data_IF_807829534227
#
_entry.id   IF_807829534227
#
_cell.length_a   1.000
_cell.length_b   1.000
_cell.length_c   1.000
_cell.angle_alpha   90.00
_cell.angle_beta   90.00
_cell.angle_gamma   90.00
#
_symmetry.space_group_name_H-M   'P 1'
#
loop_
_entity.id
_entity.type
_entity.pdbx_description
1 polymer ?
#
# COMPACT_ATOMS: atom_id res chain seq x y z
N UNK A 1 30.62 -0.38 -8.76
CA UNK A 1 29.29 -1.04 -7.65
C UNK A 1 29.94 -0.99 -6.33
N UNK A 2 29.62 0.17 -5.97
CA UNK A 2 30.32 0.67 -4.49
C UNK A 2 29.83 -0.81 -3.30
N UNK A 3 30.82 -1.39 -3.10
CA UNK A 3 30.29 -2.58 -1.95
C UNK A 3 29.19 -1.86 -1.27
N UNK A 4 27.80 -2.12 -1.27
CA UNK A 4 27.13 -2.05 -0.73
C UNK A 4 26.90 -2.64 0.81
N UNK A 5 27.56 -2.33 1.77
CA UNK A 5 27.39 -2.99 3.27
C UNK A 5 26.21 -2.71 3.24
N UNK A 6 26.28 -4.46 3.70
CA UNK A 6 24.82 -5.27 4.00
C UNK A 6 24.47 -4.52 5.74
N UNK A 7 25.02 -3.92 6.62
CA UNK A 7 24.82 -3.11 7.70
C UNK A 7 23.79 -1.70 7.14
N UNK A 8 24.44 -1.21 6.25
CA UNK A 8 23.83 0.52 5.57
C UNK A 8 22.62 0.13 4.66
N UNK A 9 22.35 -1.65 4.12
CA UNK A 9 21.33 -1.61 3.55
C UNK A 9 20.03 -1.89 4.80
N UNK A 10 20.51 -2.46 5.90
CA UNK A 10 19.52 -2.38 6.78
C UNK A 10 19.05 -1.32 7.78
N UNK A 11 20.04 -0.29 7.99
CA UNK A 11 20.20 0.59 8.74
C UNK A 11 19.33 1.81 7.70
N UNK A 12 19.79 1.85 6.44
CA UNK A 12 19.12 2.98 5.69
C UNK A 12 17.50 3.23 5.63
N UNK A 13 16.36 2.02 6.56
CA UNK A 13 15.13 2.46 6.75
C UNK A 13 14.87 3.22 7.65
N UNK A 14 15.95 3.33 8.56
CA UNK A 14 15.95 4.19 9.88
C UNK A 14 16.85 5.66 9.86
N UNK A 15 17.56 5.52 9.11
CA UNK A 15 18.82 6.65 8.51
C UNK A 15 17.97 7.29 7.68
N UNK A 16 17.27 7.11 6.44
CA UNK A 16 17.10 7.96 5.33
C UNK A 16 15.19 8.55 5.19
N UNK A 17 15.70 10.02 4.91
CA UNK A 17 14.09 10.69 5.52
C UNK A 17 12.74 9.84 4.12
N UNK A 18 13.68 9.29 3.06
CA UNK A 18 12.85 8.34 2.22
C UNK A 18 12.19 7.66 2.50
N UNK A 19 12.34 7.11 3.71
CA UNK A 19 11.84 5.73 3.96
C UNK A 19 10.87 6.43 5.89
N UNK A 20 9.45 5.81 5.70
CA UNK A 20 8.64 5.64 6.63
C UNK A 20 8.71 5.21 7.95
N UNK A 21 9.74 5.30 7.91
CA UNK A 21 10.01 3.90 9.67
C UNK A 21 11.76 5.06 9.54
N UNK A 22 12.05 6.04 9.29
CA UNK A 22 12.87 7.15 9.65
C UNK A 22 13.01 7.59 10.91
N UNK A 23 14.31 7.68 11.73
CA UNK A 23 14.15 8.01 12.73
C UNK A 23 13.28 8.75 13.53
N UNK A 24 13.43 10.17 12.27
CA UNK A 24 12.66 11.49 12.62
C UNK A 24 11.38 11.75 12.62
N UNK A 25 10.40 10.95 11.97
CA UNK A 25 9.12 10.54 11.96
C UNK A 25 9.19 9.66 12.82
N UNK A 26 9.79 9.03 13.73
CA UNK A 26 9.42 7.84 14.60
C UNK A 26 9.40 8.57 15.72
N UNK A 27 10.69 9.55 16.10
CA UNK A 27 10.35 10.70 17.46
C UNK A 27 9.34 11.25 16.83
N UNK A 28 8.97 11.91 15.88
CA UNK A 28 7.55 13.37 15.86
C UNK A 28 6.41 11.92 16.00
N UNK A 29 6.22 10.89 16.08
CA UNK A 29 5.25 10.40 15.74
C UNK A 29 4.68 9.75 17.71
N UNK A 30 5.67 9.59 18.49
CA UNK A 30 6.07 9.55 19.74
C UNK A 30 5.39 10.66 20.43
N UNK A 31 6.10 12.02 19.70
CA UNK A 31 6.00 13.61 20.10
C UNK A 31 4.25 13.55 20.01
N UNK A 32 3.92 13.74 18.87
CA UNK A 32 2.36 13.35 18.46
C UNK A 32 1.52 12.57 19.16
N UNK A 33 1.77 11.46 19.70
CA UNK A 33 1.37 10.70 20.67
C UNK A 33 0.66 11.16 21.84
N UNK A 34 2.17 11.42 22.38
CA UNK A 34 2.17 11.95 23.55
C UNK A 34 1.44 13.49 23.73
N UNK A 35 1.38 14.28 22.97
CA UNK A 35 0.37 15.49 22.47
C UNK A 35 -1.04 15.41 22.39
N UNK A 36 -1.34 14.16 21.95
CA UNK A 36 -2.72 13.96 21.82
C UNK A 36 -3.32 13.23 23.11
N UNK A 37 -2.16 12.22 24.07
CA UNK A 37 -2.96 11.90 24.97
C UNK A 37 -2.97 12.78 26.04
N UNK A 38 -1.92 13.84 26.38
CA UNK A 38 -2.09 15.37 27.13
C UNK A 38 -2.93 15.77 26.86
N UNK A 39 -3.38 16.51 25.91
CA UNK A 39 -3.82 17.72 25.42
C UNK A 39 -5.29 17.35 24.85
N UNK A 40 -5.71 16.00 24.51
CA UNK A 40 -7.03 16.01 24.13
C UNK A 40 -7.26 14.67 24.81
N UNK A 41 -6.76 13.59 24.81
CA UNK A 41 -7.23 12.65 26.08
C UNK A 41 -7.42 13.06 27.73
N UNK A 42 -6.56 14.15 28.01
CA UNK A 42 -6.18 14.55 29.43
C UNK A 42 -6.22 13.55 30.14
N UNK A 43 -4.73 12.90 29.86
CA UNK A 43 -4.45 11.93 30.93
C UNK A 43 -3.23 12.42 31.15
N UNK A 44 -2.36 11.84 32.13
CA UNK A 44 -1.29 12.45 33.40
C UNK A 44 -0.24 11.74 32.41
N UNK A 45 0.50 12.38 32.54
CA UNK A 45 2.02 12.16 31.93
C UNK A 45 2.77 10.47 31.87
N UNK A 46 2.83 10.26 33.13
CA UNK A 46 2.77 8.98 33.33
C UNK A 46 2.27 7.76 32.99
N UNK A 47 0.78 8.11 32.81
CA UNK A 47 0.09 7.20 32.21
C UNK A 47 -0.03 7.63 30.95
N UNK A 48 0.62 8.36 30.16
CA UNK A 48 0.99 8.91 28.33
C UNK A 48 2.47 7.74 28.24
N UNK A 49 3.11 8.08 29.10
CA UNK A 49 4.43 7.10 28.63
C UNK A 49 4.06 5.57 29.15
N UNK A 50 3.44 5.21 29.93
CA UNK A 50 3.48 3.95 29.84
C UNK A 50 2.07 3.32 28.71
N UNK A 51 1.17 4.00 28.27
CA UNK A 51 0.76 3.44 27.23
C UNK A 51 1.23 3.55 25.77
N UNK A 52 2.12 4.59 25.45
CA UNK A 52 2.72 4.71 24.17
C UNK A 52 3.85 3.34 24.26
N UNK A 53 4.01 3.47 25.72
CA UNK A 53 5.77 2.00 25.89
C UNK A 53 5.17 0.75 26.45
N UNK A 54 3.70 0.69 25.88
CA UNK A 54 3.02 -0.36 26.49
C UNK A 54 3.84 -1.96 26.03
N UNK A 55 4.76 -2.69 27.14
CA UNK A 55 5.36 -3.43 26.86
C UNK A 55 4.50 -5.03 26.09
N UNK A 56 3.18 -5.05 26.81
CA UNK A 56 2.94 -5.78 26.60
C UNK A 56 2.17 -5.74 24.86
N UNK A 57 2.29 -4.59 24.14
CA UNK A 57 1.51 -4.30 22.93
C UNK A 57 3.23 -4.75 22.05
N UNK A 58 4.33 -3.93 22.60
CA UNK A 58 5.73 -3.48 21.88
C UNK A 58 6.47 -5.05 21.91
N UNK A 59 6.10 -5.94 22.50
CA UNK A 59 6.86 -7.36 22.84
C UNK A 59 5.94 -8.69 22.58
N UNK A 60 4.92 -7.53 22.19
CA UNK A 60 3.82 -9.28 22.22
C UNK A 60 4.34 -10.23 20.78
N UNK A 61 3.01 -11.38 20.66
CA UNK A 61 3.49 -12.16 19.99
C UNK A 61 3.55 -11.68 18.33
N UNK A 62 2.44 -10.77 17.79
CA UNK A 62 2.36 -10.29 17.33
C UNK A 62 3.67 -9.38 16.68
N UNK A 63 3.92 -8.47 17.54
CA UNK A 63 4.75 -7.43 17.31
C UNK A 63 6.56 -7.67 17.08
N UNK A 64 6.35 -9.15 17.70
CA UNK A 64 7.98 -9.63 17.52
C UNK A 64 7.72 -10.60 16.29
N UNK A 65 6.78 -10.86 15.73
CA UNK A 65 6.69 -11.39 14.26
C UNK A 65 6.38 -10.38 13.27
N UNK A 66 6.36 -9.00 13.27
CA UNK A 66 6.58 -7.93 12.85
C UNK A 66 7.75 -7.57 12.56
N UNK A 67 8.92 -7.45 13.76
CA UNK A 67 9.89 -7.29 13.32
C UNK A 67 10.96 -8.77 12.50
N UNK A 68 10.87 -9.87 12.92
CA UNK A 68 11.14 -10.84 12.35
C UNK A 68 10.70 -11.04 10.48
N UNK A 69 9.51 -10.55 10.49
CA UNK A 69 9.45 -10.36 8.98
C UNK A 69 9.77 -8.90 8.08
N UNK A 70 9.80 -8.18 9.01
CA UNK A 70 10.85 -6.59 8.45
C UNK A 70 12.30 -7.39 8.37
N UNK A 71 13.13 -8.02 8.59
CA UNK A 71 14.27 -8.58 8.92
C UNK A 71 14.34 -9.66 7.77
N UNK A 72 13.85 -10.52 7.30
CA UNK A 72 13.43 -11.03 6.24
C UNK A 72 13.05 -10.71 5.40
N UNK A 73 11.96 -10.12 5.08
CA UNK A 73 11.43 -9.18 3.96
C UNK A 73 12.50 -7.88 3.44
N UNK A 74 13.48 -7.65 3.92
CA UNK A 74 14.52 -7.28 3.90
C UNK A 74 15.61 -7.62 3.09
N UNK A 75 16.14 -8.57 3.48
CA UNK A 75 16.72 -9.71 2.74
C UNK A 75 16.37 -10.17 1.26
N UNK A 76 14.96 -10.61 1.60
CA UNK A 76 14.19 -10.67 0.05
C UNK A 76 14.32 -9.77 -0.96
N UNK A 77 13.99 -7.90 -0.18
CA UNK A 77 14.03 -6.76 -0.68
C UNK A 77 15.62 -7.02 -1.63
N UNK A 78 16.85 -6.99 -1.02
CA UNK A 78 18.06 -6.96 -1.71
C UNK A 78 18.39 -7.91 -2.54
N UNK A 79 17.68 -8.76 -2.99
CA UNK A 79 18.00 -9.80 -3.80
C UNK A 79 16.55 -9.85 -4.62
N UNK A 80 15.82 -9.41 -4.85
CA UNK A 80 14.79 -9.01 -5.73
C UNK A 80 14.53 -7.79 -6.20
N UNK A 81 14.64 -6.56 -5.75
CA UNK A 81 15.16 -5.54 -6.16
C UNK A 81 15.80 -5.35 -7.38
N UNK A 82 17.12 -6.08 -7.50
CA UNK A 82 17.84 -5.67 -8.81
C UNK A 82 16.98 -6.44 -10.13
N UNK A 83 16.47 -7.51 -10.06
CA UNK A 83 15.73 -8.01 -10.79
C UNK A 83 14.04 -7.42 -11.18
N UNK A 84 14.12 -6.40 -10.89
CA UNK A 84 12.63 -5.99 -10.82
C UNK A 84 13.09 -5.20 -12.12
N UNK A 85 12.02 -4.48 -12.83
CA UNK A 85 11.87 -3.59 -14.07
C UNK A 85 12.48 -2.50 -13.59
N UNK A 86 13.31 -1.76 -14.36
CA UNK A 86 13.80 -0.73 -14.15
C UNK A 86 12.69 0.75 -14.00
N UNK A 87 12.84 1.68 -13.55
CA UNK A 87 11.74 2.92 -13.35
C UNK A 87 12.31 3.66 -14.65
N UNK A 88 14.07 3.49 -14.92
CA UNK A 88 14.50 4.58 -16.50
C UNK A 88 13.69 3.46 -17.62
N UNK A 89 14.07 2.09 -17.74
CA UNK A 89 13.05 1.59 -18.61
C UNK A 89 11.86 1.99 -18.86
N UNK A 90 10.96 2.15 -17.85
CA UNK A 90 9.54 2.23 -18.02
C UNK A 90 9.42 3.85 -18.38
N UNK A 91 10.33 4.77 -18.38
CA UNK A 91 10.21 6.19 -18.70
C UNK A 91 10.52 5.94 -19.82
N UNK A 92 11.93 5.54 -20.06
CA UNK A 92 12.41 5.35 -21.64
C UNK A 92 11.31 5.20 -22.36
N UNK A 93 10.74 4.33 -22.29
CA UNK A 93 9.89 3.83 -23.18
C UNK A 93 8.33 4.58 -23.41
N UNK A 94 7.66 5.20 -22.41
CA UNK A 94 6.95 6.28 -22.18
C UNK A 94 7.19 7.49 -22.85
N UNK A 95 8.44 7.80 -22.68
CA UNK A 95 9.20 8.75 -23.73
C UNK A 95 8.86 9.23 -24.96
N UNK A 96 9.44 7.94 -25.05
CA UNK A 96 9.68 7.69 -26.57
C UNK A 96 8.25 7.12 -27.25
N UNK A 97 7.10 6.97 -26.82
CA UNK A 97 6.12 6.60 -26.88
C UNK A 97 5.53 7.81 -27.54
N UNK A 98 5.53 9.05 -26.53
CA UNK A 98 4.78 10.06 -26.47
C UNK A 98 5.16 10.97 -27.89
N UNK A 99 6.88 10.39 -27.69
CA UNK A 99 7.28 11.49 -29.56
C UNK A 99 7.01 10.54 -30.36
N UNK A 100 6.50 9.10 -30.91
CA UNK A 100 6.05 8.61 -31.92
C UNK A 100 4.90 8.83 -32.45
N UNK A 101 3.60 9.47 -30.86
CA UNK A 101 2.40 10.16 -31.38
C UNK A 101 2.32 11.70 -32.05
N UNK A 102 2.13 12.17 -33.32
CA UNK A 102 2.00 12.79 -33.91
C UNK A 102 1.27 14.14 -33.76
N UNK A 103 -0.21 13.62 -32.63
CA UNK A 103 -0.87 14.65 -31.82
C UNK A 103 -0.25 15.16 -30.80
N UNK A 104 0.96 14.49 -30.22
CA UNK A 104 1.64 15.30 -29.44
C UNK A 104 2.46 16.53 -29.61
N UNK A 105 2.62 17.40 -28.97
CA UNK A 105 3.76 18.77 -29.29
C UNK A 105 4.67 18.41 -28.22
N UNK A 106 5.75 18.10 -28.35
CA UNK A 106 7.11 17.93 -27.19
C UNK A 106 7.06 19.64 -27.06
N UNK A 107 7.85 19.99 -25.92
CA UNK A 107 7.68 20.83 -25.04
C UNK A 107 6.56 21.75 -25.70
N UNK A 108 5.54 21.82 -25.64
CA UNK A 108 4.28 22.46 -25.44
C UNK A 108 4.05 23.50 -24.44
N UNK A 109 4.65 23.20 -23.54
CA UNK A 109 4.26 24.64 -21.94
C UNK A 109 5.46 24.53 -21.67
N UNK A 110 6.74 24.27 -22.39
CA UNK A 110 8.41 25.15 -21.87
C UNK A 110 8.09 26.84 -21.67
N UNK A 111 7.42 27.36 -21.81
CA UNK A 111 7.32 28.53 -21.80
C UNK A 111 6.65 29.08 -20.08
N UNK A 112 6.05 27.59 -19.58
CA UNK A 112 5.65 27.81 -18.36
C UNK A 112 6.30 28.14 -16.89
N UNK A 113 6.19 29.20 -16.42
CA UNK A 113 6.97 29.83 -15.04
C UNK A 113 7.55 28.56 -14.32
N UNK A 114 9.09 28.39 -14.18
CA UNK A 114 9.61 27.12 -13.83
C UNK A 114 8.17 27.02 -11.76
N UNK A 115 8.07 27.83 -11.18
CA UNK A 115 7.77 27.59 -9.73
C UNK A 115 6.02 26.97 -10.06
N UNK A 116 5.38 27.37 -11.02
CA UNK A 116 4.37 26.49 -11.40
C UNK A 116 4.74 25.31 -12.28
N UNK A 117 5.52 24.54 -13.25
CA UNK A 117 5.87 23.61 -13.45
C UNK A 117 6.44 22.63 -11.94
N UNK A 118 7.20 23.19 -11.00
CA UNK A 118 7.95 22.10 -9.92
C UNK A 118 6.44 22.52 -9.06
N UNK A 119 5.63 23.19 -8.87
CA UNK A 119 4.63 22.59 -8.26
C UNK A 119 3.37 21.58 -8.90
N UNK A 120 2.86 22.31 -10.31
CA UNK A 120 2.00 20.83 -10.63
C UNK A 120 2.84 19.11 -10.44
N UNK A 121 4.22 19.29 -10.92
CA UNK A 121 4.84 18.11 -11.20
C UNK A 121 5.10 17.29 -9.68
N UNK A 122 5.06 18.47 -8.51
CA UNK A 122 4.94 18.17 -7.15
C UNK A 122 4.00 17.24 -7.11
N UNK A 123 2.89 18.31 -7.15
CA UNK A 123 1.12 17.84 -6.73
C UNK A 123 0.92 16.60 -7.52
N UNK A 124 1.35 16.44 -8.96
CA UNK A 124 0.88 15.24 -9.64
C UNK A 124 1.77 14.05 -8.98
N UNK A 125 2.74 14.00 -9.01
CA UNK A 125 3.51 12.67 -8.84
C UNK A 125 3.02 12.20 -7.18
N UNK A 126 2.80 13.43 -6.73
CA UNK A 126 2.11 12.40 -5.10
C UNK A 126 0.80 12.15 -5.40
N UNK A 127 -0.23 12.51 -6.10
CA UNK A 127 -1.64 12.28 -6.38
C UNK A 127 -1.61 10.85 -7.21
N UNK A 128 -0.58 10.98 -8.32
CA UNK A 128 -0.74 9.26 -9.05
C UNK A 128 0.05 8.56 -8.16
N UNK A 129 0.87 9.13 -6.95
CA UNK A 129 1.21 7.71 -6.43
C UNK A 129 0.08 7.32 -5.57
N UNK A 130 -0.11 8.16 -4.95
CA UNK A 130 -1.11 7.78 -3.66
C UNK A 130 -2.39 7.26 -4.37
N UNK A 131 -3.14 7.39 -5.62
CA UNK A 131 -4.62 7.17 -6.15
C UNK A 131 -3.85 5.74 -6.34
N UNK A 132 -2.79 5.39 -6.89
CA UNK A 132 -2.29 4.19 -7.40
C UNK A 132 -1.84 2.85 -6.27
N UNK A 133 -1.92 3.64 -5.41
CA UNK A 133 -1.69 2.86 -3.72
C UNK A 133 -3.29 2.68 -3.55
N UNK A 134 -4.13 3.45 -3.18
CA UNK A 134 -5.69 3.23 -3.01
C UNK A 134 -6.17 2.12 -4.40
N UNK A 135 -5.97 2.15 -5.36
CA UNK A 135 -6.42 1.17 -6.15
C UNK A 135 -5.86 -0.29 -5.83
N UNK A 136 -4.80 -0.21 -6.00
CA UNK A 136 -3.89 -1.77 -5.64
C UNK A 136 -4.36 -2.25 -4.38
N UNK A 137 -4.53 -2.40 -3.13
CA UNK A 137 -5.05 -1.88 -1.70
C UNK A 137 -6.52 -2.10 -1.74
N UNK A 138 -7.20 -1.16 -2.25
CA UNK A 138 -8.41 -1.74 -2.83
C UNK A 138 -8.69 -3.21 -3.79
N UNK A 139 -7.66 -3.73 -4.55
CA UNK A 139 -7.67 -4.69 -5.31
C UNK A 139 -7.29 -5.89 -4.87
N UNK A 140 -6.50 -5.60 -3.66
CA UNK A 140 -5.67 -7.13 -2.68
C UNK A 140 -7.13 -7.31 -1.87
N UNK A 141 -7.90 -6.40 -1.54
CA UNK A 141 -9.26 -7.20 -0.63
C UNK A 141 -10.38 -7.79 -1.44
N UNK A 142 -10.48 -6.81 -2.86
CA UNK A 142 -11.50 -7.35 -3.88
C UNK A 142 -11.16 -8.75 -4.94
N UNK A 143 -9.77 -9.01 -4.74
CA UNK A 143 -9.30 -10.15 -6.00
C UNK A 143 -8.86 -11.49 -4.89
N UNK A 144 -9.29 -12.74 -4.75
CA UNK A 144 -8.93 -13.34 -3.77
C UNK A 144 -7.22 -13.61 -3.83
N UNK A 145 -6.99 -13.98 -5.16
CA UNK A 145 -5.42 -14.10 -5.02
C UNK A 145 -4.91 -12.99 -4.80
N UNK A 146 -5.10 -11.64 -4.83
CA UNK A 146 -4.11 -10.72 -3.86
C UNK A 146 -4.77 -10.52 -2.43
N UNK A 147 -5.77 -11.57 -2.15
CA UNK A 147 -6.05 -11.17 -0.90
C UNK A 147 -5.28 -12.01 -0.05
N UNK A 148 -5.13 -13.34 -0.63
CA UNK A 148 -4.12 -14.02 0.17
C UNK A 148 -3.04 -14.13 0.41
N UNK A 149 -2.40 -12.80 -0.47
CA UNK A 149 -1.13 -12.51 -0.05
C UNK A 149 -1.34 -11.04 1.53
N UNK A 150 -2.12 -9.96 1.16
CA UNK A 150 -2.48 -9.03 1.72
C UNK A 150 -3.07 -9.83 3.41
N UNK A 151 -4.02 -10.20 3.34
CA UNK A 151 -4.35 -10.98 4.61
C UNK A 151 -3.53 -10.76 5.83
N UNK A 152 -1.80 -11.24 5.33
CA UNK A 152 -0.80 -11.66 6.06
C UNK A 152 -0.93 -9.98 6.78
N UNK A 153 -0.91 -8.66 6.17
CA UNK A 153 -0.55 -7.68 6.67
C UNK A 153 -1.97 -7.45 7.84
N UNK A 154 -2.71 -7.99 7.52
CA UNK A 154 -4.28 -7.93 8.33
C UNK A 154 -4.20 -8.88 9.35
N UNK A 155 -3.33 -9.92 9.84
CA UNK A 155 -3.18 -10.97 10.67
C UNK A 155 -2.86 -10.48 11.90
N UNK A 156 -2.07 -9.23 12.06
CA UNK A 156 -2.08 -8.56 12.85
C UNK A 156 -2.51 -8.10 14.10
N UNK A 157 -2.42 -8.99 15.33
CA UNK A 157 -3.28 -8.59 16.56
C UNK A 157 -3.08 -7.33 17.76
N UNK A 158 -1.80 -7.03 17.49
CA UNK A 158 -1.09 -5.75 17.97
C UNK A 158 -0.44 -4.87 16.53
N UNK A 159 -0.65 -3.57 16.99
CA UNK A 159 -0.43 -2.76 15.83
C UNK A 159 0.80 -1.94 16.60
N UNK A 160 2.18 -1.47 15.78
CA UNK A 160 3.18 -0.96 16.14
C UNK A 160 3.53 -0.62 14.81
N UNK A 161 4.49 1.08 14.79
CA UNK A 161 4.68 1.11 13.71
C UNK A 161 5.33 0.47 12.54
N UNK A 162 6.30 -0.60 13.06
CA UNK A 162 6.93 -1.68 12.34
C UNK A 162 5.54 -2.77 11.56
N UNK A 163 4.57 -2.63 11.59
CA UNK A 163 3.15 -3.37 11.77
C UNK A 163 3.21 -3.36 10.28
N UNK A 164 3.49 -1.89 9.62
CA UNK A 164 3.46 -1.57 8.12
C UNK A 164 4.60 -2.45 7.43
N UNK A 165 5.19 -3.43 8.13
CA UNK A 165 6.23 -4.18 7.09
C UNK A 165 5.74 -6.16 6.99
N UNK A 166 4.60 -5.97 7.79
CA UNK A 166 3.56 -7.21 8.23
C UNK A 166 3.15 -7.54 6.73
N UNK A 167 4.05 -7.77 5.75
CA UNK A 167 3.63 -8.35 4.12
C UNK A 167 4.54 -9.42 3.45
N UNK A 168 3.68 -10.40 3.05
CA UNK A 168 4.52 -10.80 2.01
C UNK A 168 5.07 -10.48 1.24
N UNK A 169 6.40 -11.08 0.96
CA UNK A 169 7.34 -10.54 -0.33
C UNK A 169 6.28 -10.29 -1.98
N UNK A 170 5.72 -11.52 -2.17
CA UNK A 170 4.88 -11.14 -3.41
C UNK A 170 3.67 -9.24 -3.04
N UNK A 171 3.72 -8.94 -1.98
CA UNK A 171 2.75 -8.12 -1.79
C UNK A 171 3.98 -6.82 -2.12
N UNK A 172 4.88 -6.74 -1.51
CA UNK A 172 6.07 -5.75 -1.47
C UNK A 172 6.05 -5.89 -2.90
N UNK A 173 6.46 -7.14 -3.68
CA UNK A 173 6.90 -6.95 -5.50
C UNK A 173 6.03 -6.28 -5.89
N UNK A 174 4.33 -6.21 -5.74
CA UNK A 174 3.44 -5.73 -6.61
C UNK A 174 3.70 -3.90 -6.06
N UNK A 175 3.90 -3.24 -4.63
CA UNK A 175 3.97 -2.07 -4.51
C UNK A 175 4.97 -1.64 -5.26
N UNK A 176 6.05 -2.37 -5.12
CA UNK A 176 7.39 -2.20 -5.85
C UNK A 176 7.13 -1.41 -7.49
N UNK A 177 6.72 -2.80 -8.15
CA UNK A 177 6.01 -2.54 -9.98
C UNK A 177 5.39 -1.46 -9.44
N UNK A 178 4.12 -0.98 -8.73
CA UNK A 178 2.96 0.05 -8.97
C UNK A 178 3.92 1.40 -8.68
N UNK A 179 4.69 1.26 -7.89
CA UNK A 179 5.61 2.69 -7.75
C UNK A 179 6.59 3.05 -8.94
N UNK A 180 7.44 2.02 -9.59
CA UNK A 180 7.71 2.02 -10.69
C UNK A 180 7.22 2.28 -12.05
N UNK A 181 5.77 2.04 -12.51
CA UNK A 181 5.01 2.65 -13.15
C UNK A 181 4.12 3.93 -12.81
N UNK A 182 3.73 4.50 -11.43
CA UNK A 182 3.47 5.56 -10.98
C UNK A 182 4.35 6.68 -11.41
N UNK A 183 5.56 6.63 -10.95
CA UNK A 183 6.74 7.49 -10.97
C UNK A 183 6.90 7.82 -12.41
N UNK A 184 7.20 6.45 -13.21
CA UNK A 184 7.89 6.17 -14.58
C UNK A 184 6.86 6.44 -15.72
N UNK A 185 5.87 6.44 -15.07
CA UNK A 185 4.48 7.75 -15.47
C UNK A 185 4.64 9.21 -16.14
N UNK A 186 4.60 9.72 -14.69
CA UNK A 186 4.68 11.15 -14.41
C UNK A 186 5.89 11.86 -14.75
N UNK A 187 7.06 10.88 -14.45
CA UNK A 187 8.35 11.73 -15.22
C UNK A 187 8.46 11.80 -16.19
N UNK A 188 8.45 11.29 -17.41
CA UNK A 188 8.41 11.43 -18.63
C UNK A 188 7.31 12.05 -19.31
N UNK A 189 6.30 12.02 -18.98
CA UNK A 189 5.48 12.95 -19.25
C UNK A 189 5.38 14.48 -19.30
N UNK A 190 5.73 14.96 -17.76
CA UNK A 190 6.21 16.24 -17.43
C UNK A 190 7.65 16.38 -18.25
N UNK A 191 8.58 15.80 -18.48
CA UNK A 191 9.75 15.93 -19.10
C UNK A 191 9.45 16.29 -20.42
N UNK A 192 8.57 15.78 -21.11
CA UNK A 192 7.63 15.54 -22.63
C UNK A 192 7.44 16.98 -22.98
N UNK A 193 6.36 17.55 -22.07
CA UNK A 193 5.60 18.57 -22.37
C UNK A 193 5.85 19.62 -21.92
N UNK A 194 7.05 19.81 -20.76
CA UNK A 194 7.50 21.01 -19.90
C UNK A 194 8.78 21.49 -20.19
N UNK A 195 10.29 20.37 -20.67
CA UNK A 195 11.30 20.55 -20.88
C UNK A 195 12.13 20.11 -19.86
N UNK A 196 12.81 20.86 -19.69
CA UNK A 196 14.10 20.46 -18.42
C UNK A 196 13.68 21.09 -16.84
N UNK A 197 12.75 21.97 -17.19
CA UNK A 197 12.54 23.16 -16.25
C UNK A 197 11.93 21.93 -14.94
N UNK A 198 11.86 20.31 -14.93
CA UNK A 198 11.10 19.28 -14.01
C UNK A 198 11.70 19.78 -12.69
N UNK A 199 11.57 19.84 -11.37
CA UNK A 199 12.07 19.44 -10.93
C UNK A 199 11.06 19.00 -9.41
N UNK A 200 11.61 18.87 -7.82
CA UNK A 200 10.95 18.54 -6.98
C UNK A 200 10.50 19.48 -5.88
N UNK A 201 9.44 20.53 -5.31
CA UNK A 201 9.52 20.87 -3.81
C UNK A 201 10.27 19.74 -2.92
N UNK A 202 10.96 19.70 -2.37
CA UNK A 202 11.71 18.84 -1.02
C UNK A 202 11.76 19.44 -0.22
N UNK A 203 11.75 18.47 1.03
CA UNK A 203 12.20 18.65 2.51
C UNK A 203 13.27 17.23 2.43
N UNK A 204 14.44 17.92 2.99
CA UNK A 204 15.53 16.61 3.22
C UNK A 204 15.35 15.63 1.90
N UNK A 205 14.95 16.16 0.40
CA UNK A 205 15.63 15.56 -0.47
C UNK A 205 13.82 14.08 -0.76
N UNK A 206 13.05 14.81 0.41
CA UNK A 206 11.75 14.13 -0.10
C UNK A 206 10.44 15.02 -0.38
N UNK A 207 10.15 14.57 -1.16
CA UNK A 207 8.30 15.34 -2.50
C UNK A 207 8.04 15.66 -0.41
N UNK A 208 7.51 17.26 -0.73
CA UNK A 208 7.27 17.88 0.36
C UNK A 208 5.70 17.28 1.05
N UNK A 209 4.71 16.98 0.21
CA UNK A 209 3.51 16.58 0.77
C UNK A 209 4.29 14.96 1.17
N UNK A 210 4.53 14.30 0.98
CA UNK A 210 5.18 12.80 1.60
C UNK A 210 5.93 13.17 3.08
N UNK A 211 6.70 14.21 2.99
CA UNK A 211 7.31 14.26 3.99
C UNK A 211 6.32 14.79 5.17
N UNK A 212 5.06 15.91 4.73
CA UNK A 212 4.33 16.41 5.56
C UNK A 212 3.46 15.15 5.79
N UNK A 213 3.16 14.31 5.31
CA UNK A 213 2.58 13.37 5.71
C UNK A 213 3.13 11.92 6.67
N UNK A 214 4.74 12.11 6.45
CA UNK A 214 5.06 10.99 7.20
C UNK A 214 5.65 11.72 8.66
N UNK A 215 5.94 13.14 8.12
CA UNK A 215 5.84 13.89 9.67
C UNK A 215 4.12 13.83 10.45
N UNK A 216 3.56 13.98 9.96
CA UNK A 216 2.54 13.89 10.89
C UNK A 216 2.39 12.96 11.70
N UNK A 217 2.17 11.83 11.28
CA UNK A 217 1.79 11.18 11.90
C UNK A 217 1.20 9.58 10.75
N UNK A 218 1.91 9.39 10.07
CA UNK A 218 1.65 8.00 9.00
C UNK A 218 1.56 6.73 9.73
N UNK A 219 2.82 6.76 10.53
CA UNK A 219 3.21 5.91 11.39
C UNK A 219 2.54 5.73 12.42
N UNK A 220 1.77 6.21 12.87
CA UNK A 220 0.74 6.40 14.07
C UNK A 220 -0.78 5.33 13.32
N UNK A 221 -1.16 5.08 12.33
CA UNK A 221 -1.96 4.43 11.41
C UNK A 221 -1.99 3.20 11.50
N UNK A 222 -0.56 2.60 12.00
CA UNK A 222 0.03 1.32 12.34
C UNK A 222 -0.02 1.25 14.11
N UNK A 223 -0.62 1.82 14.80
CA UNK A 223 -0.18 1.83 16.33
C UNK A 223 -1.70 1.52 16.96
N UNK A 224 -1.43 1.36 18.52
CA UNK A 224 -2.40 1.21 19.50
C UNK A 224 -2.64 2.84 20.24
N UNK A 225 -2.50 3.85 19.69
CA UNK A 225 -2.95 4.69 19.47
C UNK A 225 -3.95 5.70 18.61
N UNK A 226 -5.39 6.14 19.37
CA UNK A 226 -6.28 6.17 19.05
C UNK A 226 -6.34 7.23 18.56
N UNK A 227 -5.93 8.08 17.14
CA UNK A 227 -5.70 9.85 16.64
C UNK A 227 -6.44 9.45 15.97
N UNK A 228 -8.07 10.67 16.00
CA UNK A 228 -8.87 10.78 15.02
C UNK A 228 -8.46 12.38 14.68
N UNK A 229 -9.05 12.63 13.13
CA UNK A 229 -9.05 13.81 13.16
C UNK A 229 -10.80 14.44 13.02
N UNK A 230 -10.74 15.74 12.54
CA UNK A 230 -11.76 16.62 12.65
C UNK A 230 -12.96 15.58 11.55
N UNK A 231 -14.16 15.45 11.56
CA UNK A 231 -15.09 15.37 10.65
C UNK A 231 -14.77 15.51 8.71
N UNK A 232 -14.64 17.00 8.97
CA UNK A 232 -14.01 17.35 7.59
C UNK A 232 -12.68 17.13 6.81
N UNK A 233 -11.46 16.88 7.53
CA UNK A 233 -10.48 16.39 7.41
C UNK A 233 -10.44 14.43 6.75
N UNK A 234 -10.89 14.33 7.95
CA UNK A 234 -11.26 12.40 7.33
C UNK A 234 -12.01 12.28 6.45
N UNK A 235 -12.58 13.27 5.46
CA UNK A 235 -12.66 13.15 3.92
C UNK A 235 -11.60 13.40 3.31
N UNK A 236 -10.73 13.89 3.22
CA UNK A 236 -9.49 14.72 2.78
C UNK A 236 -8.50 13.67 2.87
N UNK A 237 -8.34 13.51 4.22
CA UNK A 237 -7.24 12.90 4.91
C UNK A 237 -7.58 11.73 5.54
N UNK A 238 -6.44 10.48 5.54
CA UNK A 238 -6.67 9.23 6.19
C UNK A 238 -5.90 9.39 8.00
N UNK A 239 -6.71 9.55 8.41
CA UNK A 239 -6.44 9.24 9.99
C UNK A 239 -5.83 8.21 10.38
N UNK A 240 -5.07 8.30 11.48
CA UNK A 240 -4.45 6.73 12.57
C UNK A 240 -6.12 5.85 12.33
N UNK A 241 -6.89 6.71 12.97
CA UNK A 241 -7.93 5.91 13.67
C UNK A 241 -8.70 5.14 12.40
N UNK A 242 -9.18 5.82 11.33
CA UNK A 242 -9.76 5.55 9.96
C UNK A 242 -8.82 3.74 9.64
N UNK A 243 -7.55 4.27 9.65
CA UNK A 243 -6.46 3.00 9.03
C UNK A 243 -6.54 2.23 10.13
N UNK A 244 -7.05 2.65 11.45
CA UNK A 244 -7.72 1.14 12.25
C UNK A 244 -8.76 0.12 11.99
N UNK A 245 -9.55 1.61 11.98
CA UNK A 245 -11.11 0.62 11.28
C UNK A 245 -10.84 -0.23 10.20
N UNK A 246 -9.98 0.22 9.08
CA UNK A 246 -9.58 -0.48 7.96
C UNK A 246 -9.07 -2.28 8.47
N UNK A 247 -8.12 -2.53 9.52
CA UNK A 247 -7.52 -3.35 10.07
C UNK A 247 -8.45 -4.08 10.95
N UNK A 248 -9.96 -3.30 11.17
CA UNK A 248 -10.70 -4.38 12.23
C UNK A 248 -11.51 -5.08 11.69
N UNK A 249 -11.57 -6.40 12.52
CA UNK A 249 -12.25 -7.48 12.21
C UNK A 249 -14.07 -7.21 12.20
N UNK A 250 -14.55 -6.18 12.44
CA UNK A 250 -16.20 -6.26 12.35
C UNK A 250 -16.84 -6.00 11.03
N UNK A 251 -17.39 -6.90 10.81
CA UNK A 251 -18.02 -6.76 9.58
C UNK A 251 -18.18 -5.37 8.58
N UNK A 252 -18.98 -4.54 9.46
CA UNK A 252 -19.38 -3.14 9.58
C UNK A 252 -17.94 -2.15 8.76
N UNK A 253 -16.88 -2.72 9.36
CA UNK A 253 -15.55 -2.38 9.17
C UNK A 253 -15.15 -2.65 7.25
N UNK A 254 -15.70 -3.87 6.87
CA UNK A 254 -14.62 -4.72 5.96
C UNK A 254 -14.94 -3.83 4.84
N UNK A 255 -13.99 -4.20 3.47
CA UNK A 255 -14.12 -3.12 2.56
C UNK A 255 -13.82 -1.65 2.81
N UNK A 256 -13.61 -1.13 4.05
CA UNK A 256 -13.59 0.68 4.64
C UNK A 256 -12.18 0.98 4.12
N UNK A 257 -11.70 2.18 3.67
CA UNK A 257 -10.71 3.38 4.34
C UNK A 257 -9.06 2.52 3.90
N UNK A 258 -9.15 2.30 2.37
CA UNK A 258 -8.01 1.98 1.70
C UNK A 258 -7.48 2.65 0.99
N UNK A 259 -7.29 4.31 1.63
CA UNK A 259 -6.26 5.12 1.42
C UNK A 259 -5.44 4.97 1.83
N UNK A 260 -4.09 5.80 1.62
CA UNK A 260 -3.23 5.87 2.15
C UNK A 260 -2.64 6.64 2.69
N UNK A 261 -2.45 7.77 2.04
CA UNK A 261 -2.25 9.47 2.41
C UNK A 261 -3.78 10.24 2.65
N UNK A 262 -4.62 10.10 1.14
CA UNK A 262 -5.91 10.97 0.79
C UNK A 262 -7.28 10.25 1.12
N UNK A 263 -8.26 10.19 1.75
CA UNK A 263 -9.82 9.92 2.24
C UNK A 263 -10.16 10.55 1.31
N UNK A 264 -9.48 11.17 0.08
CA UNK A 264 -10.47 11.34 -0.92
C UNK A 264 -11.31 10.53 -1.82
N UNK A 265 -10.20 9.60 -2.16
CA UNK A 265 -10.65 8.62 -2.98
C UNK A 265 -11.22 7.57 -2.35
N UNK A 266 -11.45 7.34 -1.02
CA UNK A 266 -12.66 6.30 0.02
C UNK A 266 -13.98 7.20 -0.56
N UNK A 267 -13.93 8.75 -0.40
CA UNK A 267 -15.16 9.12 -0.07
C UNK A 267 -16.06 9.19 -1.65
N UNK A 268 -15.00 9.54 -2.76
CA UNK A 268 -15.16 9.31 -4.16
C UNK A 268 -15.84 7.70 -4.46
N UNK A 269 -15.26 6.54 -3.95
CA UNK A 269 -15.24 5.41 -4.57
C UNK A 269 -16.26 4.69 -3.31
N UNK A 270 -16.75 5.71 -2.59
CA UNK A 270 -17.70 5.02 -1.43
C UNK A 270 -17.42 4.03 -0.30
N UNK A 271 -16.14 3.87 0.05
CA UNK A 271 -15.44 3.43 1.17
C UNK A 271 -15.05 3.81 2.04
N UNK A 272 -14.92 4.99 2.39
CA UNK A 272 -15.20 6.13 3.49
C UNK A 272 -16.36 5.81 4.99
N UNK A 273 -15.14 5.60 6.05
CA UNK A 273 -15.53 5.04 7.09
C UNK A 273 -15.07 6.33 7.92
N UNK A 274 -16.08 6.88 9.35
CA UNK A 274 -15.20 7.81 9.43
C UNK A 274 -15.24 6.88 11.32
N UNK A 275 -13.84 7.83 11.72
CA UNK A 275 -13.61 7.31 13.09
C UNK A 275 -14.26 7.02 14.31
N UNK A 276 -15.26 8.06 14.25
CA UNK A 276 -16.54 8.65 15.38
C UNK A 276 -17.39 7.19 14.89
N UNK A 277 -17.54 6.76 14.24
CA UNK A 277 -18.29 5.35 14.18
C UNK A 277 -17.98 4.04 14.29
N UNK A 278 -16.59 4.08 14.50
CA UNK A 278 -15.48 2.93 14.56
C UNK A 278 -16.39 2.25 15.80
N UNK A 279 -16.59 1.98 16.65
CA UNK A 279 -17.33 1.14 18.17
C UNK A 279 -15.87 0.52 18.34
N UNK A 280 -16.03 -0.54 18.87
CA UNK A 280 -14.78 -0.90 19.37
C UNK A 280 -14.06 -1.76 18.02
N UNK A 281 -12.85 -1.73 18.27
CA UNK A 281 -11.72 -1.98 17.37
C UNK A 281 -11.26 -3.21 17.84
N UNK A 282 -10.89 -4.32 16.94
CA UNK A 282 -10.45 -5.55 17.48
C UNK A 282 -9.45 -5.69 15.87
N UNK A 283 -8.38 -6.45 16.09
CA UNK A 283 -7.52 -6.33 14.95
C UNK A 283 -7.32 -8.34 14.77
N UNK A 284 -7.27 -8.67 14.16
CA UNK A 284 -6.60 -9.75 13.45
C UNK A 284 -7.34 -10.21 12.52
N UNK A 285 -7.08 -11.95 12.25
CA UNK A 285 -8.35 -12.65 11.28
C UNK A 285 -8.95 -13.56 11.92
N UNK A 286 -10.18 -13.34 11.93
CA UNK A 286 -11.32 -14.41 12.68
C UNK A 286 -10.49 -15.71 12.61
N UNK A 287 -10.21 -16.47 11.44
CA UNK A 287 -9.91 -17.76 11.35
C UNK A 287 -8.54 -17.93 11.50
N UNK A 288 -7.87 -17.15 12.16
CA UNK A 288 -6.58 -17.44 12.54
C UNK A 288 -5.84 -17.78 13.90
N UNK A 289 -5.96 -18.89 14.32
CA UNK A 289 -5.63 -19.54 15.56
C UNK A 289 -4.46 -18.70 16.34
N UNK A 290 -5.22 -19.03 17.23
CA UNK A 290 -3.63 -18.07 18.40
C UNK A 290 -2.47 -18.54 18.31
N UNK A 291 -2.82 -19.93 18.43
CA UNK A 291 -0.82 -20.51 18.05
C UNK A 291 -0.58 -20.61 16.62
N UNK A 292 -1.40 -19.83 15.78
CA UNK A 292 -0.06 -19.47 14.65
C UNK A 292 0.15 -18.08 14.29
N UNK A 293 -0.42 -16.95 15.48
CA UNK A 293 0.09 -15.69 15.53
C UNK A 293 1.20 -15.49 15.07
N UNK A 294 2.07 -16.24 15.83
CA UNK A 294 4.06 -15.79 15.64
C UNK A 294 4.69 -16.94 14.34
N UNK A 295 3.81 -18.12 13.57
CA UNK A 295 5.03 -18.72 12.96
C UNK A 295 5.46 -18.18 11.69
N UNK A 296 6.06 -17.86 11.48
CA UNK A 296 6.57 -16.95 10.05
C UNK A 296 6.66 -17.92 9.34
N UNK A 297 6.70 -19.43 9.39
CA UNK A 297 6.23 -19.89 8.13
C UNK A 297 5.16 -20.29 7.37
N UNK A 298 4.29 -19.64 8.35
CA UNK A 298 2.64 -20.05 8.19
C UNK A 298 2.53 -19.28 7.22
N UNK A 299 3.35 -17.46 7.70
CA UNK A 299 2.64 -16.03 7.30
C UNK A 299 3.18 -16.29 5.60
N UNK A 300 4.25 -16.96 5.53
CA UNK A 300 4.85 -17.44 3.81
C UNK A 300 4.39 -18.23 3.26
N UNK A 301 4.13 -19.53 3.85
CA UNK A 301 3.56 -20.85 3.06
C UNK A 301 2.13 -20.69 2.56
N UNK A 302 1.23 -20.29 3.73
CA UNK A 302 -0.32 -20.31 3.55
C UNK A 302 -1.19 -19.30 2.69
N UNK A 303 -0.10 -18.00 2.13
CA UNK A 303 -0.32 -17.94 0.81
C UNK A 303 -0.41 -17.89 -0.26
N UNK A 304 0.67 -18.84 -0.30
CA UNK A 304 0.89 -19.99 -1.36
C UNK A 304 0.27 -21.16 -1.68
N UNK A 305 -0.27 -21.57 -0.71
CA UNK A 305 -1.09 -22.92 -0.79
C UNK A 305 -2.43 -22.23 -1.22
N UNK A 306 -2.82 -21.13 -0.59
CA UNK A 306 -4.37 -20.70 -0.83
C UNK A 306 -3.65 -19.92 -2.92
N UNK A 307 -3.22 -19.68 -2.93
CA UNK A 307 -2.85 -18.99 -4.40
C UNK A 307 -2.91 -20.09 -5.78
N UNK A 308 -2.31 -21.01 -5.00
CA UNK A 308 -2.62 -22.64 -5.79
C UNK A 308 -3.79 -22.93 -5.37
N UNK A 309 -4.48 -22.96 -4.47
CA UNK A 309 -6.27 -23.36 -4.45
C UNK A 309 -6.64 -22.81 -5.04
N UNK A 310 -6.81 -21.63 -5.01
CA UNK A 310 -8.12 -20.48 -6.28
C UNK A 310 -7.13 -20.96 -7.60
N UNK A 311 -6.26 -20.84 -8.12
CA UNK A 311 -5.81 -21.07 -9.11
C UNK A 311 -6.63 -22.78 -9.70
N UNK A 312 -5.96 -23.84 -9.01
CA UNK A 312 -6.33 -24.96 -9.40
C UNK A 312 -8.07 -24.91 -9.97
N UNK A 313 -8.82 -24.27 -8.24
CA UNK A 313 -9.92 -24.46 -8.57
C UNK A 313 -10.81 -23.53 -9.99
N UNK A 314 -9.92 -22.64 -10.31
CA UNK A 314 -10.39 -21.35 -11.71
C UNK A 314 -10.02 -22.08 -12.87
N UNK A 315 -8.99 -23.07 -12.74
CA UNK A 315 -8.42 -23.48 -14.03
C UNK A 315 -9.53 -24.94 -14.17
N UNK A 316 -9.65 -25.55 -13.60
CA UNK A 316 -11.47 -26.93 -13.26
C UNK A 316 -12.39 -25.91 -13.96
N UNK A 317 -12.72 -25.01 -13.43
CA UNK A 317 -13.99 -24.02 -13.90
C UNK A 317 -13.76 -23.60 -15.42
N UNK A 318 -12.66 -23.27 -15.66
CA UNK A 318 -12.28 -22.33 -16.93
C UNK A 318 -12.32 -23.42 -18.08
N UNK A 319 -11.85 -25.16 -17.58
CA UNK A 319 -11.88 -26.23 -18.70
C UNK A 319 -13.15 -26.85 -18.39
N UNK A 320 -14.14 -26.43 -17.33
CA UNK A 320 -15.49 -27.23 -17.47
C UNK A 320 -16.15 -26.47 -18.92
N UNK A 321 -15.97 -25.00 -18.69
CA UNK A 321 -16.75 -24.14 -19.63
C UNK A 321 -16.41 -24.06 -20.86
N UNK A 322 -15.06 -24.62 -21.11
CA UNK A 322 -14.66 -25.11 -22.31
C UNK A 322 -15.34 -26.22 -22.72
N UNK A 323 -15.39 -27.63 -21.76
CA UNK A 323 -16.10 -28.57 -22.50
C UNK A 323 -17.56 -28.30 -22.89
N UNK A 324 -18.19 -27.48 -21.80
CA UNK A 324 -19.50 -27.58 -22.11
C UNK A 324 -19.67 -26.62 -23.51
N UNK A 325 -18.87 -25.80 -23.70
CA UNK A 325 -19.19 -25.40 -25.37
C UNK A 325 -19.27 -26.13 -26.35
N UNK A 326 -18.05 -27.04 -26.21
CA UNK A 326 -18.01 -27.85 -27.29
C UNK A 326 -18.62 -28.75 -27.25
N UNK A 327 -19.66 -29.55 -26.35
CA UNK A 327 -20.50 -30.31 -26.62
C UNK A 327 -22.01 -29.24 -26.82
N UNK A 328 -22.40 -28.46 -26.65
CA UNK A 328 -23.11 -27.62 -27.07
C UNK A 328 -23.06 -27.49 -28.45
N UNK A 329 -21.98 -26.86 -29.15
CA UNK A 329 -21.59 -26.98 -30.28
C UNK A 329 -21.56 -28.00 -31.52
N UNK A 330 -21.15 -29.18 -30.55
CA UNK A 330 -21.91 -30.17 -31.33
C UNK A 330 -23.05 -30.59 -31.47
N UNK A 331 -23.53 -30.62 -30.59
CA UNK A 331 -25.15 -30.97 -30.96
C UNK A 331 -26.03 -29.74 -31.50
N UNK A 332 -25.50 -29.22 -31.52
CA UNK A 332 -26.54 -27.47 -32.85
C UNK A 332 -25.81 -28.06 -33.75
N UNK A 333 -24.73 -28.66 -34.27
CA UNK A 333 -24.11 -28.81 -36.07
C UNK A 333 -24.80 -30.21 -36.28
N UNK A 334 -25.11 -31.55 -35.21
CA UNK A 334 -26.11 -32.54 -35.29
C UNK A 334 -27.52 -32.82 -35.78
N UNK A 335 -28.45 -31.29 -35.18
CA UNK A 335 -29.09 -30.95 -35.26
C UNK A 335 -29.40 -29.86 -36.27
N UNK A 336 -28.75 -29.34 -36.67
CA UNK A 336 -28.89 -28.83 -38.16
C UNK A 336 -28.87 -29.91 -39.19
N UNK A 337 -27.79 -30.81 -39.19
CA UNK A 337 -27.53 -32.26 -40.14
C UNK A 337 -29.05 -33.05 -40.59
N UNK A 338 -30.02 -33.34 -39.47
CA UNK A 338 -30.73 -33.52 -39.28
C UNK A 338 -32.19 -33.16 -39.45
N UNK A 339 -31.85 -31.66 -39.83
CA UNK A 339 -32.68 -30.67 -40.47
C UNK A 339 -32.62 -30.58 -41.67
N UNK A 340 -31.50 -30.61 -42.21
CA UNK A 340 -31.42 -30.49 -43.68
C UNK A 340 -31.72 -31.77 -44.52
N UNK A 341 -32.05 -33.00 -43.92
CA UNK A 341 -32.12 -34.26 -44.76
C UNK A 341 -33.44 -34.58 -44.31
N UNK A 342 -34.26 -33.70 -44.08
CA UNK A 342 -36.13 -33.91 -43.77
C UNK A 342 -36.49 -32.32 -44.57
#
# INVERSE_FOLDING_TARGET
>A
MDDINLLDFFLSDFVSPKKRVFTGYLILSVLLAFLWLILIKRQSLNNALKKIFDKNIIWSGSAKADYKLFLINRIFTFFISPLLISQVAISTAIYLFLHSVEFFNQNLFVNTPPSVIISLFTISLFIVDDFSKYFVHRWMHKIPLLWAIHKVHHSAKTMTPITVYRVHPLEGVLFSLRSIFAQGTVIPTFLFFFGTAVDLYTVVGVNILVFFFHATGSNLRHSHIDISYWKWLEHVLISPSQHQVHHSIAEEHYDKNFGAALAIWDWIFGSLHLSRNKGEVVFGLDAYDSEKEGKITDLYLEPIYEIAKISKAFLIKMLFKIKLRFVGRKDRFLGQIKRSKS
#
